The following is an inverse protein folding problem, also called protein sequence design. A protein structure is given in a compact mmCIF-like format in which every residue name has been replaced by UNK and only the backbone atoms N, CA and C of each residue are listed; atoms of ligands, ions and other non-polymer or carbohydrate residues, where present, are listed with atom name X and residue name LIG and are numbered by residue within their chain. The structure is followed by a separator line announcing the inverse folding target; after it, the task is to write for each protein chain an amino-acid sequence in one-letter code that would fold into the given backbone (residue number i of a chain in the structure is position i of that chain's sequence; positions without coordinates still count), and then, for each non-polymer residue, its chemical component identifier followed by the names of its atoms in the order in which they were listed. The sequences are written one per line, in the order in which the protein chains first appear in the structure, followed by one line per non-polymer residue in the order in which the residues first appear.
data_IF_539967020184
#
_entry.id   IF_539967020184
#
_cell.length_a   1.000
_cell.length_b   1.000
_cell.length_c   1.000
_cell.angle_alpha   90.00
_cell.angle_beta   90.00
_cell.angle_gamma   90.00
#
_symmetry.space_group_name_H-M   'P 1'
#
loop_
_entity.id
_entity.type
_entity.pdbx_description
1 polymer ?
#
# COMPACT_ATOMS: atom_id res chain seq x y z
N UNK A 1 21.95 -3.80 -19.15
CA UNK A 1 21.48 -4.21 -17.86
C UNK A 1 22.24 -3.55 -16.42
N UNK A 2 23.37 -3.87 -16.47
CA UNK A 2 23.87 -4.12 -14.97
C UNK A 2 24.59 -2.37 -15.42
N UNK A 3 24.89 -1.69 -16.05
CA UNK A 3 25.56 -0.77 -16.23
C UNK A 3 24.85 0.72 -16.08
N UNK A 4 23.34 -0.31 -16.51
CA UNK A 4 22.15 0.91 -16.55
C UNK A 4 21.59 1.85 -15.37
N UNK A 5 22.14 0.39 -14.55
CA UNK A 5 21.57 1.26 -13.01
C UNK A 5 22.41 2.13 -12.02
N UNK A 6 24.12 2.26 -12.72
CA UNK A 6 24.81 2.97 -11.82
C UNK A 6 24.62 4.11 -11.40
N UNK A 7 24.20 4.66 -12.91
CA UNK A 7 24.10 6.54 -12.98
C UNK A 7 22.49 6.55 -12.10
N UNK A 8 21.99 5.84 -11.91
CA UNK A 8 20.38 5.91 -11.13
C UNK A 8 20.74 5.79 -9.74
N UNK A 9 21.38 4.80 -9.40
CA UNK A 9 21.89 4.47 -7.84
C UNK A 9 22.43 5.59 -7.24
N UNK A 10 23.64 5.84 -8.51
CA UNK A 10 23.95 7.38 -7.59
C UNK A 10 23.12 8.55 -7.62
N UNK A 11 22.41 8.66 -8.31
CA UNK A 11 21.26 9.50 -7.99
C UNK A 11 20.49 9.67 -7.18
N UNK A 12 20.15 8.46 -7.15
CA UNK A 12 19.33 8.36 -5.57
C UNK A 12 19.97 8.38 -4.55
N UNK A 13 21.03 8.24 -4.09
CA UNK A 13 22.02 8.43 -3.35
C UNK A 13 22.15 9.87 -3.15
N UNK A 14 22.02 10.56 -4.15
CA UNK A 14 21.92 12.24 -3.53
C UNK A 14 20.46 12.39 -3.11
N UNK A 15 19.91 11.87 -4.03
CA UNK A 15 18.24 11.98 -3.34
C UNK A 15 18.36 11.35 -2.05
N UNK A 16 18.45 10.29 -1.30
CA UNK A 16 18.34 10.03 -0.04
C UNK A 16 18.78 10.86 1.15
N UNK A 17 19.86 11.69 0.46
CA UNK A 17 19.65 12.75 1.91
C UNK A 17 18.69 13.95 2.31
N UNK A 18 17.82 13.50 1.38
CA UNK A 18 16.62 14.86 0.94
C UNK A 18 15.40 13.88 1.80
N UNK A 19 15.73 12.61 2.49
CA UNK A 19 14.63 12.59 2.96
C UNK A 19 14.95 12.15 4.19
N UNK A 20 13.51 12.10 5.27
CA UNK A 20 12.71 12.97 6.16
C UNK A 20 13.48 11.68 7.18
N UNK A 21 14.26 12.69 7.92
CA UNK A 21 15.42 11.66 9.13
C UNK A 21 14.09 11.69 10.07
N UNK A 22 14.57 10.52 11.47
CA UNK A 22 13.40 9.78 12.52
C UNK A 22 13.34 11.73 13.37
N UNK A 23 14.34 11.72 13.44
CA UNK A 23 14.49 12.99 14.22
C UNK A 23 13.82 14.19 14.16
N UNK A 24 13.09 14.65 12.22
CA UNK A 24 12.55 15.44 11.93
C UNK A 24 10.90 15.22 11.85
N UNK A 25 10.68 14.05 11.80
CA UNK A 25 9.49 12.92 12.39
C UNK A 25 8.57 13.74 13.51
N UNK A 26 10.11 13.04 14.80
CA UNK A 26 9.57 13.73 15.97
C UNK A 26 9.05 14.54 15.98
N UNK A 27 9.96 15.80 15.60
CA UNK A 27 9.66 17.21 15.66
C UNK A 27 8.76 17.74 14.76
N UNK A 28 8.24 17.51 13.82
CA UNK A 28 6.87 17.19 13.01
C UNK A 28 5.77 16.95 13.92
N UNK A 29 5.78 15.49 15.31
CA UNK A 29 4.76 14.78 15.56
C UNK A 29 4.76 15.62 16.96
N UNK A 30 6.02 16.46 17.62
CA UNK A 30 5.87 17.44 18.59
C UNK A 30 5.09 18.81 17.96
N UNK A 31 4.99 19.39 16.77
CA UNK A 31 4.45 20.96 16.22
C UNK A 31 3.35 21.08 17.32
N UNK A 32 3.35 21.94 17.96
CA UNK A 32 1.95 22.61 19.45
C UNK A 32 1.00 23.03 17.90
N UNK A 33 1.06 23.08 16.45
CA UNK A 33 -0.29 23.48 15.69
C UNK A 33 -0.34 22.55 14.39
N UNK A 34 -1.26 22.69 13.96
CA UNK A 34 -1.35 21.99 12.05
C UNK A 34 -0.82 23.06 11.43
N UNK A 35 -0.17 24.39 11.75
CA UNK A 35 0.16 25.23 10.82
C UNK A 35 1.70 25.53 10.90
N UNK A 36 1.71 25.23 12.67
CA UNK A 36 3.22 24.70 12.62
C UNK A 36 3.52 23.46 12.15
N UNK A 37 3.46 22.32 12.22
CA UNK A 37 3.33 21.42 11.21
C UNK A 37 3.33 21.58 9.53
N UNK A 38 2.94 22.19 9.09
CA UNK A 38 3.17 22.93 7.62
C UNK A 38 4.48 23.54 7.54
N UNK A 39 4.03 24.22 8.45
CA UNK A 39 5.84 25.60 7.94
C UNK A 39 6.88 24.72 8.40
N UNK A 40 6.71 23.68 9.00
CA UNK A 40 8.42 22.57 9.22
C UNK A 40 8.61 22.29 8.14
N UNK A 41 7.10 21.35 7.26
CA UNK A 41 7.10 20.89 5.72
C UNK A 41 7.85 21.63 4.69
N UNK A 42 7.22 23.06 4.63
CA UNK A 42 7.48 23.97 3.77
C UNK A 42 9.13 23.79 4.24
N UNK A 43 9.81 24.26 5.32
CA UNK A 43 11.28 24.72 5.79
C UNK A 43 12.16 23.55 5.27
N UNK A 44 11.26 22.24 4.92
CA UNK A 44 12.32 20.62 4.82
C UNK A 44 12.41 21.17 3.40
N UNK A 45 11.25 21.48 2.55
CA UNK A 45 11.05 21.63 1.06
C UNK A 45 9.71 20.76 1.08
N UNK A 46 9.04 20.57 1.66
CA UNK A 46 7.37 19.62 1.21
C UNK A 46 6.64 21.08 1.15
N UNK A 47 6.18 21.51 -0.18
CA UNK A 47 4.99 22.25 -0.55
C UNK A 47 5.69 23.72 -0.47
N UNK A 48 5.02 24.97 -0.58
CA UNK A 48 5.19 26.05 -0.74
C UNK A 48 5.07 27.13 -0.06
N UNK A 49 3.89 26.44 1.19
CA UNK A 49 3.68 27.09 2.27
C UNK A 49 1.95 27.82 2.33
N UNK A 50 1.50 27.69 0.97
CA UNK A 50 0.21 28.04 0.41
C UNK A 50 -0.22 26.84 0.00
N UNK A 51 -0.20 25.60 -0.49
CA UNK A 51 -0.57 24.35 -0.68
C UNK A 51 -1.85 23.52 0.36
N UNK A 52 -2.49 23.29 0.23
CA UNK A 52 -3.36 22.45 1.15
C UNK A 52 -2.75 21.25 1.23
N UNK A 53 -2.55 20.12 2.40
CA UNK A 53 -1.69 19.27 2.43
C UNK A 53 -2.15 17.88 1.94
N UNK A 54 -3.12 17.60 0.90
CA UNK A 54 -3.45 16.87 -0.27
C UNK A 54 -2.50 17.42 -1.29
N UNK A 55 -2.21 18.46 -1.44
CA UNK A 55 -1.72 18.93 -2.80
C UNK A 55 0.09 18.68 -2.79
N UNK A 56 0.30 18.95 -1.25
CA UNK A 56 1.86 19.02 -0.86
C UNK A 56 2.03 17.13 -0.66
N UNK A 57 1.22 16.44 -0.13
CA UNK A 57 1.37 14.89 0.04
C UNK A 57 1.57 14.08 -1.82
N UNK A 58 0.37 14.86 -2.39
CA UNK A 58 0.54 14.42 -3.80
C UNK A 58 1.95 15.03 -4.36
N UNK A 59 2.04 16.07 -4.80
CA UNK A 59 3.49 16.87 -5.27
C UNK A 59 4.88 16.16 -5.10
N UNK A 60 4.39 15.85 -3.31
CA UNK A 60 5.86 14.99 -3.41
C UNK A 60 5.55 13.62 -3.50
N UNK A 61 4.54 12.65 -4.31
CA UNK A 61 4.42 11.60 -4.95
C UNK A 61 4.60 11.83 -6.03
N UNK A 62 4.24 12.77 -6.95
CA UNK A 62 4.56 13.03 -8.30
C UNK A 62 5.98 13.11 -8.40
N UNK A 63 6.74 14.20 -7.62
CA UNK A 63 8.53 14.29 -7.46
C UNK A 63 9.06 13.04 -7.81
N UNK A 64 8.42 12.27 -6.95
CA UNK A 64 9.05 10.91 -6.63
C UNK A 64 9.42 10.33 -7.61
N UNK A 65 7.89 10.14 -8.96
CA UNK A 65 7.59 8.86 -10.13
C UNK A 65 8.51 9.87 -11.16
N UNK A 66 8.50 11.25 -11.34
CA UNK A 66 8.79 12.00 -12.07
C UNK A 66 10.37 11.26 -11.80
N UNK A 67 10.47 11.69 -10.83
CA UNK A 67 12.43 11.39 -10.48
C UNK A 67 12.47 9.86 -11.28
N UNK A 68 11.84 9.32 -11.08
CA UNK A 68 12.48 7.52 -11.00
C UNK A 68 11.83 7.24 -12.55
N UNK A 69 11.17 8.34 -13.35
CA UNK A 69 11.01 7.97 -14.66
C UNK A 69 12.07 8.34 -15.51
N UNK A 70 12.62 9.59 -15.02
CA UNK A 70 13.87 10.03 -15.56
C UNK A 70 14.94 9.20 -15.70
N UNK A 71 15.30 8.36 -14.95
CA UNK A 71 15.77 7.46 -13.88
C UNK A 71 16.58 5.87 -14.90
N UNK A 72 14.97 5.57 -15.01
CA UNK A 72 14.44 3.95 -15.89
C UNK A 72 13.65 4.07 -17.09
N UNK A 73 14.04 5.04 -17.47
CA UNK A 73 13.54 5.72 -19.42
C UNK A 73 13.20 4.83 -20.03
N UNK A 74 14.12 3.11 -19.58
CA UNK A 74 13.48 2.14 -21.12
C UNK A 74 12.67 0.91 -20.26
N UNK A 75 12.51 0.74 -19.34
CA UNK A 75 11.56 0.19 -18.50
C UNK A 75 10.79 0.60 -17.05
N UNK A 76 9.85 0.96 -17.17
CA UNK A 76 9.13 1.38 -15.94
C UNK A 76 8.27 0.09 -15.52
N UNK A 77 7.86 -0.76 -15.68
CA UNK A 77 7.23 -2.04 -15.68
C UNK A 77 7.30 -2.39 -14.74
N UNK A 78 8.98 -2.50 -14.19
CA UNK A 78 9.52 -3.06 -13.04
C UNK A 78 9.34 -2.62 -11.88
N UNK A 79 8.75 -1.59 -11.69
CA UNK A 79 7.78 -0.72 -10.89
C UNK A 79 6.53 -1.08 -10.52
N UNK A 80 5.75 -1.17 -11.14
CA UNK A 80 4.31 -1.67 -11.43
C UNK A 80 3.62 -2.03 -10.21
N UNK A 81 4.58 -2.96 -10.17
CA UNK A 81 3.96 -3.64 -8.24
C UNK A 81 3.61 -2.33 -7.00
N UNK A 82 4.17 -1.53 -7.34
CA UNK A 82 3.81 -0.16 -6.39
C UNK A 82 2.39 0.24 -6.98
N UNK A 83 2.28 -0.24 -7.72
CA UNK A 83 0.71 0.94 -9.13
C UNK A 83 -0.51 -0.01 -8.53
N UNK A 84 -0.30 -1.52 -8.67
CA UNK A 84 -1.50 -2.29 -8.87
C UNK A 84 -2.76 -2.42 -7.31
N UNK A 85 -2.15 -2.12 -6.48
CA UNK A 85 -3.55 -1.38 -5.38
C UNK A 85 -3.96 0.03 -5.56
N UNK A 86 -3.60 0.55 -6.64
CA UNK A 86 -4.23 1.64 -7.29
C UNK A 86 -4.92 1.31 -8.62
N UNK A 87 -4.60 0.50 -9.43
CA UNK A 87 -5.25 0.17 -10.41
C UNK A 87 -6.94 -0.97 -9.89
N UNK A 88 -6.61 -1.45 -8.82
CA UNK A 88 -7.85 -2.34 -8.18
C UNK A 88 -8.33 -1.50 -7.32
N UNK A 89 -7.92 -0.42 -6.77
CA UNK A 89 -8.98 0.61 -6.37
C UNK A 89 -9.93 1.31 -6.88
N UNK A 90 -9.25 1.37 -8.66
CA UNK A 90 -10.19 2.32 -9.35
C UNK A 90 -10.94 1.16 -9.99
N UNK A 91 -10.11 -0.21 -10.11
CA UNK A 91 -11.31 -1.30 -10.93
C UNK A 91 -12.83 -1.32 -9.22
N UNK A 92 -12.51 -1.36 -8.19
CA UNK A 92 -13.76 -1.20 -7.16
C UNK A 92 -14.37 0.04 -7.28
N UNK A 93 -13.92 0.89 -7.65
CA UNK A 93 -14.91 2.59 -7.98
C UNK A 93 -15.73 2.02 -9.49
N UNK A 94 -14.91 1.55 -10.33
CA UNK A 94 -15.92 1.61 -11.54
C UNK A 94 -16.87 0.62 -11.30
N UNK A 95 -16.88 -0.56 -11.03
CA UNK A 95 -17.84 -1.49 -10.44
C UNK A 95 -18.85 -1.22 -9.79
N UNK A 96 -18.46 -0.17 -8.77
CA UNK A 96 -19.75 -0.09 -7.96
C UNK A 96 -20.73 1.57 -9.03
N UNK A 97 -20.07 2.23 -9.36
CA UNK A 97 -20.40 3.51 -10.24
C UNK A 97 -21.26 2.16 -11.06
N UNK A 98 -20.90 1.53 -11.77
CA UNK A 98 -22.00 0.99 -12.94
C UNK A 98 -22.72 0.15 -12.55
N UNK A 99 -22.75 -0.25 -11.31
CA UNK A 99 -23.65 -1.58 -10.31
C UNK A 99 -24.71 -0.34 -10.09
N UNK A 100 -24.30 1.17 -9.56
CA UNK A 100 -25.32 2.26 -8.79
C UNK A 100 -26.16 3.03 -10.04
N UNK A 101 -25.18 3.39 -11.08
CA UNK A 101 -25.67 4.61 -12.12
C UNK A 101 -25.28 5.66 -11.88
N UNK A 102 -24.51 5.64 -10.82
CA UNK A 102 -24.10 6.98 -10.54
C UNK A 102 -22.59 7.33 -10.48
N UNK A 103 -22.53 8.23 -11.03
CA UNK A 103 -20.58 8.91 -11.09
C UNK A 103 -20.36 9.82 -9.62
N UNK A 104 -19.44 9.38 -9.20
CA UNK A 104 -18.65 9.95 -7.82
C UNK A 104 -17.59 10.50 -8.49
N UNK A 105 -17.39 12.30 -8.00
CA UNK A 105 -16.33 13.26 -8.33
C UNK A 105 -15.44 12.91 -7.30
N UNK A 106 -14.26 12.53 -7.93
CA UNK A 106 -12.76 12.29 -7.08
C UNK A 106 -12.73 10.99 -6.65
N UNK A 107 -13.40 10.04 -6.86
CA UNK A 107 -13.17 8.65 -6.20
C UNK A 107 -12.11 7.61 -6.82
N UNK A 108 -11.62 7.92 -8.30
CA UNK A 108 -10.05 7.61 -8.78
C UNK A 108 -9.29 8.09 -8.61
N UNK A 109 -8.38 7.67 -8.37
CA UNK A 109 -6.83 7.97 -8.47
C UNK A 109 -6.42 8.34 -9.79
N UNK A 110 -5.10 9.62 -9.95
CA UNK A 110 -5.24 9.71 -11.16
C UNK A 110 -4.30 9.00 -12.28
N UNK A 111 -4.46 8.99 -13.34
CA UNK A 111 -3.84 7.99 -14.15
C UNK A 111 -2.21 7.98 -14.27
N UNK A 112 -1.20 9.25 -13.36
CA UNK A 112 0.05 9.25 -13.60
C UNK A 112 0.68 8.46 -11.97
N UNK A 113 -0.73 8.19 -11.57
CA UNK A 113 -0.42 7.04 -10.55
C UNK A 113 -0.64 5.21 -10.44
N UNK A 114 -1.52 5.41 -11.75
CA UNK A 114 -1.78 4.18 -12.12
C UNK A 114 -1.17 3.16 -13.18
N UNK A 115 -1.42 2.02 -14.15
CA UNK A 115 -0.80 1.01 -14.77
C UNK A 115 -1.69 1.34 -15.89
N UNK A 116 -3.07 1.35 -15.57
CA UNK A 116 -4.35 1.31 -16.23
C UNK A 116 -4.97 2.90 -15.63
N UNK A 117 -4.95 3.35 -17.46
CA UNK A 117 -6.04 4.47 -17.39
C UNK A 117 -7.55 5.00 -16.66
N UNK A 118 -7.76 5.42 -15.83
CA UNK A 118 -8.83 5.49 -15.03
C UNK A 118 -10.02 5.22 -15.91
N UNK A 119 -10.52 6.58 -16.91
CA UNK A 119 -11.20 6.59 -17.95
C UNK A 119 -11.02 5.86 -18.88
N UNK A 120 -10.56 5.46 -19.08
CA UNK A 120 -11.14 3.58 -19.99
C UNK A 120 -10.97 3.01 -19.03
N UNK A 121 -10.79 2.39 -18.08
CA UNK A 121 -11.62 1.38 -16.84
C UNK A 121 -13.03 1.79 -16.51
N UNK A 122 -12.98 2.82 -16.35
CA UNK A 122 -14.84 3.40 -15.89
C UNK A 122 -15.31 3.20 -17.20
N UNK A 123 -15.03 3.01 -18.12
CA UNK A 123 -15.71 2.80 -19.77
C UNK A 123 -15.90 2.06 -19.90
N UNK A 124 -15.04 1.17 -19.94
CA UNK A 124 -15.26 -0.30 -19.92
C UNK A 124 -16.00 -0.65 -19.16
N UNK A 125 -16.25 -0.78 -17.88
CA UNK A 125 -16.92 -1.07 -16.84
C UNK A 125 -18.74 -0.42 -17.28
N UNK A 126 -18.54 0.69 -17.31
CA UNK A 126 -19.98 1.20 -17.85
C UNK A 126 -20.28 0.88 -18.61
N UNK A 127 -19.77 0.56 -19.91
CA UNK A 127 -20.16 -0.12 -21.22
C UNK A 127 -20.05 -1.69 -21.30
N UNK A 128 -20.34 -2.40 -20.24
CA UNK A 128 -19.65 -4.19 -20.01
C UNK A 128 -18.82 -4.74 -21.07
N UNK A 129 -18.22 -3.57 -21.53
CA UNK A 129 -17.20 -4.16 -22.01
C UNK A 129 -15.69 -5.00 -21.72
N UNK A 130 -15.79 -5.79 -21.00
CA UNK A 130 -14.96 -6.46 -20.34
C UNK A 130 -13.74 -6.89 -20.75
N UNK A 131 -13.91 -7.30 -22.10
CA UNK A 131 -12.31 -7.44 -22.85
C UNK A 131 -11.58 -6.37 -23.61
N UNK A 132 -12.48 -4.89 -22.86
CA UNK A 132 -10.87 -4.18 -22.91
C UNK A 132 -10.84 -3.96 -22.07
N UNK A 133 -10.63 -4.51 -20.67
CA UNK A 133 -9.79 -4.69 -19.23
C UNK A 133 -8.65 -5.49 -19.68
N UNK A 134 -7.95 -5.18 -18.52
CA UNK A 134 -6.52 -6.31 -18.98
C UNK A 134 -7.23 -7.72 -18.36
N UNK A 135 -6.51 -8.76 -19.00
CA UNK A 135 -6.56 -10.16 -18.63
C UNK A 135 -7.15 -10.77 -17.76
N UNK A 136 -6.48 -10.30 -16.62
CA UNK A 136 -6.43 -10.71 -15.21
C UNK A 136 -7.51 -9.54 -14.55
N UNK A 137 -8.08 -8.77 -15.07
CA UNK A 137 -9.04 -8.34 -14.57
C UNK A 137 -10.13 -9.05 -15.26
N UNK A 138 -10.56 -8.93 -16.32
CA UNK A 138 -11.86 -9.26 -16.60
C UNK A 138 -12.86 -10.11 -16.00
N UNK A 139 -12.55 -11.22 -15.74
CA UNK A 139 -13.36 -11.96 -14.85
C UNK A 139 -14.00 -11.58 -13.23
N UNK A 140 -13.13 -11.20 -12.59
CA UNK A 140 -12.89 -10.22 -11.19
C UNK A 140 -13.70 -8.87 -11.26
N UNK A 141 -13.53 -8.20 -12.18
CA UNK A 141 -14.75 -7.04 -12.81
C UNK A 141 -15.96 -7.86 -12.71
N UNK A 142 -16.15 -8.93 -13.51
CA UNK A 142 -17.14 -9.30 -14.26
C UNK A 142 -18.12 -9.83 -12.39
N UNK A 143 -17.11 -10.96 -11.97
CA UNK A 143 -17.84 -11.76 -10.73
C UNK A 143 -17.82 -10.22 -9.66
N UNK A 144 -17.51 -9.75 -9.60
CA UNK A 144 -17.95 -7.83 -8.56
C UNK A 144 -18.92 -7.67 -8.55
N UNK A 145 -19.06 -7.51 -10.50
CA UNK A 145 -20.35 -6.63 -10.34
C UNK A 145 -21.56 -7.59 -10.77
N UNK A 146 -21.53 -8.74 -11.11
CA UNK A 146 -22.78 -9.76 -10.64
C UNK A 146 -22.76 -10.27 -9.15
N UNK A 147 -21.81 -10.17 -8.79
CA UNK A 147 -22.00 -10.10 -6.99
C UNK A 147 -23.09 -9.11 -6.68
N UNK A 148 -22.72 -7.75 -7.08
CA UNK A 148 -23.24 -6.72 -6.65
C UNK A 148 -23.97 -6.25 -6.76
N UNK A 149 -24.77 -6.58 -7.81
CA UNK A 149 -25.56 -6.58 -9.04
C UNK A 149 -26.87 -7.71 -8.15
N UNK A 150 -26.46 -8.54 -7.89
CA UNK A 150 -27.20 -9.92 -7.18
C UNK A 150 -27.76 -9.58 -6.14
N UNK A 151 -26.42 -9.35 -4.99
CA UNK A 151 -26.96 -9.42 -3.63
C UNK A 151 -26.99 -8.44 -2.53
N UNK A 152 -26.61 -7.11 -3.90
CA UNK A 152 -26.47 -5.86 -3.01
C UNK A 152 -25.24 -5.64 -2.07
N UNK A 153 -24.31 -6.60 -1.89
CA UNK A 153 -23.62 -6.79 -0.96
C UNK A 153 -22.06 -6.27 -1.58
N UNK A 154 -21.56 -4.91 -0.67
CA UNK A 154 -20.89 -4.16 -1.27
C UNK A 154 -18.99 -4.74 -0.65
N UNK A 155 -19.45 -5.36 0.25
CA UNK A 155 -18.25 -6.06 0.97
C UNK A 155 -18.14 -7.23 0.14
N UNK A 156 -18.70 -7.86 -0.12
CA UNK A 156 -18.42 -9.52 -0.99
C UNK A 156 -17.64 -8.93 -2.33
N UNK A 157 -18.43 -7.73 -3.16
CA UNK A 157 -17.66 -7.55 -3.90
C UNK A 157 -16.13 -6.79 -3.82
N UNK A 158 -16.31 -6.41 -2.47
CA UNK A 158 -14.86 -5.49 -2.31
C UNK A 158 -13.53 -6.79 -1.87
N UNK A 159 -14.28 -8.04 -1.37
CA UNK A 159 -13.60 -8.93 -1.08
C UNK A 159 -12.89 -9.93 -2.81
N UNK A 160 -13.55 -9.96 -3.25
CA UNK A 160 -13.18 -10.28 -4.65
C UNK A 160 -12.02 -9.79 -5.70
N UNK A 161 -12.48 -7.87 -5.19
CA UNK A 161 -11.42 -7.02 -6.21
C UNK A 161 -10.54 -7.31 -5.26
N UNK A 162 -10.22 -7.46 -3.74
CA UNK A 162 -8.80 -7.23 -2.95
C UNK A 162 -8.11 -7.89 -3.29
N UNK A 163 -9.00 -9.28 -3.35
CA UNK A 163 -7.77 -10.83 -2.98
C UNK A 163 -7.34 -10.27 -4.42
N UNK A 164 -7.38 -10.13 -5.56
CA UNK A 164 -7.43 -9.87 -6.53
C UNK A 164 -6.16 -9.34 -6.95
N UNK A 165 -6.19 -7.75 -6.21
CA UNK A 165 -4.95 -6.77 -5.85
C UNK A 165 -4.12 -7.79 -5.43
N UNK A 166 -3.76 -8.75 -4.58
CA UNK A 166 -3.37 -9.18 -3.57
C UNK A 166 -2.37 -9.92 -4.21
N UNK A 167 -2.99 -10.97 -5.42
CA UNK A 167 -2.63 -11.76 -6.13
C UNK A 167 -1.84 -10.99 -7.17
N UNK A 168 -2.38 -10.56 -7.65
CA UNK A 168 -1.54 -9.80 -8.98
C UNK A 168 -0.13 -8.59 -8.11
N UNK A 169 -0.08 -8.63 -6.90
CA UNK A 169 0.92 -7.95 -6.29
C UNK A 169 2.20 -9.00 -5.82
N UNK A 170 1.82 -10.17 -5.30
CA UNK A 170 2.32 -11.44 -4.81
C UNK A 170 3.37 -11.93 -6.11
N UNK A 171 1.89 -11.78 -7.05
CA UNK A 171 2.41 -12.89 -8.58
C UNK A 171 3.74 -11.62 -9.20
N UNK A 172 3.49 -10.39 -9.28
CA UNK A 172 4.73 -9.48 -10.08
C UNK A 172 5.91 -9.14 -9.02
N UNK A 173 5.44 -9.49 -7.45
CA UNK A 173 7.20 -9.57 -7.02
C UNK A 173 7.59 -10.97 -7.19
N UNK A 174 7.11 -11.87 -7.31
CA UNK A 174 8.07 -13.16 -8.00
C UNK A 174 8.21 -13.15 -9.16
N UNK A 175 7.42 -12.96 -10.02
CA UNK A 175 8.22 -12.06 -11.89
C UNK A 175 9.13 -11.84 -11.47
N UNK A 176 9.09 -10.82 -10.77
CA UNK A 176 10.42 -9.58 -10.82
C UNK A 176 11.52 -10.29 -11.51
N UNK A 177 11.89 -11.26 -10.81
CA UNK A 177 13.59 -11.86 -10.25
C UNK A 177 14.15 -11.02 -9.55
N UNK A 178 13.71 -10.01 -8.89
CA UNK A 178 14.21 -9.35 -7.57
C UNK A 178 13.92 -9.50 -6.39
N UNK A 179 15.09 -10.18 -5.69
CA UNK A 179 14.83 -10.02 -4.10
C UNK A 179 14.00 -9.29 -3.31
N UNK A 180 14.00 -7.97 -3.38
CA UNK A 180 13.56 -7.28 -2.65
C UNK A 180 11.84 -6.66 -3.26
N UNK A 181 11.67 -6.69 -4.37
CA UNK A 181 10.38 -6.93 -5.40
C UNK A 181 9.78 -8.06 -4.42
N UNK A 182 10.20 -9.24 -4.60
CA UNK A 182 9.82 -10.50 -4.28
C UNK A 182 9.45 -9.98 -2.66
N UNK A 183 10.32 -9.56 -1.97
CA UNK A 183 10.07 -9.73 -0.35
C UNK A 183 8.66 -8.63 -0.54
N UNK A 184 8.75 -7.41 -1.09
CA UNK A 184 7.70 -6.25 -0.85
C UNK A 184 6.22 -6.96 -1.10
N UNK A 185 5.98 -7.89 -2.37
CA UNK A 185 5.29 -8.68 -2.39
C UNK A 185 4.65 -9.24 -1.57
N UNK A 186 5.17 -10.35 -1.58
CA UNK A 186 5.29 -11.57 0.01
C UNK A 186 4.72 -10.77 1.16
N UNK A 187 5.67 -9.72 1.64
CA UNK A 187 5.13 -9.15 3.06
C UNK A 187 3.75 -8.06 3.16
N UNK A 188 3.60 -7.55 1.36
CA UNK A 188 2.25 -7.00 1.70
C UNK A 188 0.96 -7.60 1.42
N UNK A 189 0.76 -8.77 0.70
CA UNK A 189 0.10 -10.29 0.64
C UNK A 189 0.09 -10.76 2.11
N UNK A 190 1.07 -11.13 2.68
CA UNK A 190 1.34 -12.00 3.96
C UNK A 190 0.56 -11.00 5.35
N UNK A 191 0.85 -9.24 5.07
CA UNK A 191 0.06 -8.00 6.29
C UNK A 191 -0.95 -7.94 5.94
N UNK A 192 -1.35 -8.26 4.78
CA UNK A 192 -3.49 -8.05 3.86
C UNK A 192 -3.70 -8.93 4.51
N UNK A 193 -3.61 -10.63 4.48
CA UNK A 193 -3.50 -11.67 4.61
C UNK A 193 -4.24 -11.56 6.19
N UNK A 194 -3.39 -11.62 7.10
CA UNK A 194 -2.99 -11.49 8.85
C UNK A 194 -4.38 -10.53 9.06
N UNK A 195 -4.20 -9.37 8.39
CA UNK A 195 -5.43 -8.11 8.72
C UNK A 195 -6.62 -8.56 8.34
N UNK A 196 -7.41 -9.27 7.20
CA UNK A 196 -8.21 -9.95 6.87
C UNK A 196 -9.03 -11.02 7.52
N UNK A 197 -7.80 -12.04 8.11
CA UNK A 197 -8.04 -12.71 9.32
C UNK A 197 -8.61 -12.55 10.63
N UNK A 198 -8.00 -10.94 10.91
CA UNK A 198 -8.07 -10.59 12.93
C UNK A 198 -9.59 -10.00 12.10
N UNK A 199 -9.62 -9.10 11.27
CA UNK A 199 -11.21 -8.38 11.06
C UNK A 199 -12.17 -9.44 11.02
N UNK A 200 -11.92 -10.47 10.10
CA UNK A 200 -12.91 -11.90 10.11
C UNK A 200 -13.25 -12.37 11.13
N UNK A 201 -12.65 -12.66 11.78
CA UNK A 201 -12.47 -12.91 13.11
C UNK A 201 -13.42 -12.21 13.91
N UNK A 202 -13.35 -11.12 13.92
CA UNK A 202 -13.95 -9.98 15.14
C UNK A 202 -15.31 -9.48 14.49
N UNK A 203 -15.63 -9.83 13.25
CA UNK A 203 -17.31 -9.49 12.60
C UNK A 203 -17.56 -10.83 12.40
N UNK A 204 -17.26 -11.76 12.91
CA UNK A 204 -17.82 -13.09 13.18
C UNK A 204 -18.02 -13.82 11.49
N UNK A 205 -17.00 -13.67 10.74
CA UNK A 205 -17.27 -14.05 9.61
C UNK A 205 -17.12 -16.09 9.35
N UNK A 206 -17.40 -16.41 8.47
CA UNK A 206 -16.86 -17.82 8.82
C UNK A 206 -15.69 -18.48 7.58
N UNK A 207 -15.47 -19.79 7.90
CA UNK A 207 -14.51 -19.75 7.15
C UNK A 207 -14.18 -20.05 4.93
N UNK A 208 -15.48 -20.11 4.91
CA UNK A 208 -16.20 -19.42 3.60
C UNK A 208 -15.44 -18.62 2.84
N UNK A 209 -16.17 -17.07 3.74
CA UNK A 209 -15.60 -15.71 3.54
C UNK A 209 -13.99 -15.81 3.60
N UNK A 210 -13.54 -16.08 4.59
CA UNK A 210 -12.29 -16.58 4.78
C UNK A 210 -11.25 -17.12 3.38
N UNK A 211 -11.90 -17.98 2.90
CA UNK A 211 -11.47 -18.71 1.65
C UNK A 211 -11.60 -18.72 0.70
N UNK A 212 -12.56 -17.31 0.34
CA UNK A 212 -12.44 -16.50 -0.58
C UNK A 212 -12.40 -14.83 -0.57
N UNK A 213 -11.65 -14.89 0.70
CA UNK A 213 -10.69 -13.20 0.61
C UNK A 213 -9.43 -13.45 0.84
N UNK A 214 -9.00 -14.71 1.08
CA UNK A 214 -7.18 -14.51 2.04
C UNK A 214 -6.65 -14.96 0.63
N UNK A 215 -5.56 -14.03 0.10
CA UNK A 215 -4.51 -14.58 -1.31
C UNK A 215 -3.61 -15.25 -0.96
N UNK A 216 -2.96 -15.96 -1.91
CA UNK A 216 -1.83 -17.29 -1.85
C UNK A 216 -0.91 -16.52 -1.46
N UNK A 217 0.19 -16.95 -0.88
CA UNK A 217 1.25 -16.20 0.29
C UNK A 217 2.41 -17.42 0.25
N UNK A 218 3.07 -17.42 -0.10
CA UNK A 218 4.29 -18.27 -0.09
C UNK A 218 4.74 -18.68 1.79
N UNK A 219 4.65 -17.79 2.44
CA UNK A 219 5.31 -17.91 3.71
C UNK A 219 4.26 -18.02 4.83
N UNK A 220 3.00 -18.00 4.49
CA UNK A 220 1.66 -18.32 5.20
C UNK A 220 0.81 -19.65 4.63
N UNK A 221 0.78 -20.27 5.13
CA UNK A 221 -0.88 -21.35 4.98
C UNK A 221 -1.69 -20.62 5.20
N UNK A 222 -2.45 -20.19 4.22
CA UNK A 222 -3.56 -19.49 3.94
C UNK A 222 -4.96 -20.07 4.78
N UNK A 223 -4.89 -21.92 4.33
CA UNK A 223 -6.05 -22.58 4.60
C UNK A 223 -5.69 -22.74 5.85
N UNK A 224 -4.78 -22.71 6.67
CA UNK A 224 -4.82 -23.11 8.39
C UNK A 224 -4.95 -21.69 8.75
N UNK A 225 -4.48 -20.65 8.34
CA UNK A 225 -4.84 -19.25 8.56
C UNK A 225 -5.94 -18.83 8.53
N UNK A 226 -7.28 -19.21 7.48
CA UNK A 226 -8.66 -19.07 7.63
C UNK A 226 -9.15 -20.00 8.61
N UNK A 227 -8.52 -21.53 9.06
CA UNK A 227 -9.21 -21.89 9.92
C UNK A 227 -8.87 -21.60 11.69
N UNK A 228 -7.79 -21.13 11.65
CA UNK A 228 -7.35 -20.35 12.21
C UNK A 228 -8.46 -19.12 13.28
N UNK A 229 -8.63 -18.41 12.34
CA UNK A 229 -9.42 -17.28 11.87
C UNK A 229 -10.70 -17.86 12.16
N UNK A 230 -11.26 -18.85 11.59
CA UNK A 230 -12.81 -19.10 11.66
C UNK A 230 -13.11 -19.93 13.56
N UNK A 231 -11.94 -20.05 14.17
CA UNK A 231 -12.34 -20.53 15.50
C UNK A 231 -11.89 -19.26 16.48
N UNK A 232 -10.54 -18.81 16.41
CA UNK A 232 -10.47 -17.73 18.08
C UNK A 232 -9.57 -16.78 17.58
N UNK A 233 -9.39 -15.53 18.13
CA UNK A 233 -8.13 -14.62 18.20
C UNK A 233 -7.00 -15.78 18.61
N UNK A 234 -7.21 -16.31 19.58
CA UNK A 234 -5.50 -17.18 20.05
C UNK A 234 -5.34 -18.48 19.29
N UNK A 235 -6.40 -18.87 18.57
CA UNK A 235 -5.88 -20.05 17.45
C UNK A 235 -4.99 -19.16 16.33
N UNK A 236 -5.27 -17.25 16.06
CA UNK A 236 -4.74 -17.05 15.00
C UNK A 236 -3.12 -16.42 15.73
N UNK A 237 -3.14 -16.02 17.02
CA UNK A 237 -1.67 -15.98 17.38
C UNK A 237 -0.99 -17.41 17.71
N UNK A 238 -1.74 -18.44 18.14
CA UNK A 238 -0.80 -19.99 18.03
C UNK A 238 -0.56 -20.19 16.54
N UNK A 239 -0.97 -19.94 15.61
CA UNK A 239 -0.95 -20.14 14.12
C UNK A 239 0.79 -19.11 13.87
N UNK A 240 0.38 -17.79 14.35
CA UNK A 240 1.41 -16.67 13.58
C UNK A 240 2.71 -17.01 14.04
N UNK A 241 2.99 -17.38 15.83
CA UNK A 241 3.91 -17.92 16.54
C UNK A 241 4.70 -18.88 15.41
N UNK A 242 4.11 -19.83 14.64
CA UNK A 242 4.94 -20.90 13.92
C UNK A 242 5.42 -20.27 12.83
N UNK A 243 5.29 -19.09 12.84
CA UNK A 243 5.39 -18.40 11.42
C UNK A 243 6.49 -17.18 11.44
N UNK A 244 7.35 -17.17 10.13
CA UNK A 244 7.89 -15.87 10.37
C UNK A 244 7.21 -14.74 10.73
N UNK A 245 6.20 -14.35 11.37
CA UNK A 245 5.12 -13.44 11.45
C UNK A 245 5.04 -13.52 12.79
N UNK A 246 6.07 -13.79 13.83
CA UNK A 246 5.57 -14.18 15.59
C UNK A 246 5.74 -12.91 16.00
N UNK A 247 6.48 -11.87 15.69
CA UNK A 247 6.68 -10.49 16.35
C UNK A 247 5.58 -9.90 15.72
N UNK A 248 4.87 -10.28 15.23
CA UNK A 248 3.25 -9.58 15.01
C UNK A 248 2.56 -9.71 16.22
N UNK A 249 2.49 -10.72 16.76
CA UNK A 249 1.32 -11.17 17.77
C UNK A 249 1.46 -10.39 19.05
N UNK A 250 2.49 -9.49 19.46
CA UNK A 250 2.24 -8.78 20.71
C UNK A 250 1.97 -7.35 20.32
N UNK A 251 2.22 -6.62 18.51
CA UNK A 251 1.18 -5.91 18.24
C UNK A 251 -0.25 -5.59 18.37
N UNK A 252 -0.73 -6.87 17.53
CA UNK A 252 -1.56 -7.28 17.03
C UNK A 252 -2.39 -7.28 18.67
N UNK A 253 -1.85 -7.91 20.07
CA UNK A 253 -2.14 -7.60 20.94
C UNK A 253 -2.77 -6.46 21.84
N UNK A 254 -1.69 -5.32 21.33
CA UNK A 254 -1.73 -4.03 21.64
C UNK A 254 -2.89 -3.53 20.78
N UNK A 255 -3.00 -3.31 19.84
CA UNK A 255 -4.11 -2.20 19.10
C UNK A 255 -3.99 -3.25 17.58
N UNK A 256 -5.56 -2.87 16.58
CA UNK A 256 -4.99 -2.47 15.21
C UNK A 256 -3.81 -2.09 14.60
N UNK A 257 -3.86 -0.37 14.88
CA UNK A 257 -2.72 0.42 14.45
C UNK A 257 -1.69 0.36 14.99
N UNK A 258 -1.10 -0.73 16.04
CA UNK A 258 -0.16 -1.01 16.74
C UNK A 258 0.66 -2.40 15.86
N UNK A 259 -0.59 -2.82 14.48
CA UNK A 259 -0.27 -4.11 14.09
C UNK A 259 0.23 -3.44 12.32
N UNK A 260 -0.43 -2.66 11.71
CA UNK A 260 -1.24 -1.78 11.12
C UNK A 260 0.69 -0.87 10.98
N UNK A 261 1.23 -0.43 11.72
CA UNK A 261 2.70 0.51 11.87
C UNK A 261 3.70 -0.83 12.11
N UNK A 262 3.95 -1.78 12.87
CA UNK A 262 4.30 -2.99 12.74
C UNK A 262 4.92 -3.60 10.90
N UNK A 263 3.18 -3.73 10.77
CA UNK A 263 3.79 -4.29 8.70
C UNK A 263 4.10 -3.30 7.75
N UNK A 264 3.80 -1.85 8.54
CA UNK A 264 4.61 -0.72 7.42
C UNK A 264 6.42 -0.85 8.04
N UNK A 265 6.66 -1.07 9.08
CA UNK A 265 7.83 -0.91 9.53
C UNK A 265 8.89 -1.65 9.42
N UNK A 266 8.04 -3.59 9.26
CA UNK A 266 8.72 -4.37 8.46
C UNK A 266 8.74 -4.42 7.46
N UNK A 267 8.20 -3.76 6.56
CA UNK A 267 8.44 -3.47 5.06
C UNK A 267 10.02 -2.64 4.81
N UNK A 268 9.81 -1.28 5.79
CA UNK A 268 10.98 -0.25 5.61
C UNK A 268 12.48 -1.23 5.88
N UNK A 269 12.32 -1.81 7.18
CA UNK A 269 13.01 -2.73 8.03
C UNK A 269 14.11 -4.05 6.92
N UNK A 270 13.34 -4.16 5.96
CA UNK A 270 13.34 -5.34 5.24
C UNK A 270 14.33 -4.46 4.05
N UNK A 271 13.69 -3.43 3.58
CA UNK A 271 14.61 -2.63 2.66
C UNK A 271 15.48 -1.70 2.97
N UNK A 272 16.30 -1.49 3.93
CA UNK A 272 17.28 -1.14 4.57
C UNK A 272 18.34 -1.45 3.94
N UNK A 273 18.71 -2.72 4.43
CA UNK A 273 19.98 -3.18 3.35
C UNK A 273 20.19 -2.69 2.14
N UNK A 274 19.42 -2.30 1.30
CA UNK A 274 19.52 -1.42 0.14
C UNK A 274 20.30 0.14 0.03
N UNK A 275 20.40 0.44 1.32
CA UNK A 275 21.13 2.09 1.24
C UNK A 275 22.92 1.10 1.03
N UNK A 276 23.11 0.14 1.41
CA UNK A 276 24.58 -0.23 1.22
C UNK A 276 25.20 -1.35 -0.60
N UNK A 277 23.86 -1.16 -1.06
CA UNK A 277 23.95 -2.22 -2.49
C UNK A 277 24.16 -0.87 -3.60
N UNK A 278 25.25 -0.87 -4.47
CA UNK A 278 25.86 -0.01 -5.02
C UNK A 278 25.15 -0.18 -6.66
N UNK A 279 24.66 -1.61 -6.84
CA UNK A 279 24.00 -1.88 -8.04
C UNK A 279 22.57 -2.40 -8.26
N UNK A 280 21.76 -2.19 -9.45
CA UNK A 280 20.77 -2.90 -9.85
C UNK A 280 19.44 -2.08 -9.27
N UNK A 281 17.97 -2.53 -9.30
CA UNK A 281 17.11 -1.85 -9.07
C UNK A 281 16.31 -1.76 -7.42
N UNK A 282 17.42 -2.15 -6.96
CA UNK A 282 16.81 -2.28 -5.19
C UNK A 282 16.99 -0.83 -4.64
N UNK A 283 17.89 -0.73 -4.41
CA UNK A 283 18.20 1.28 -4.28
C UNK A 283 17.23 1.73 -4.78
N UNK A 284 16.61 1.74 -6.27
CA UNK A 284 15.64 2.60 -6.53
C UNK A 284 14.02 2.41 -6.01
N UNK A 285 13.81 1.15 -5.29
CA UNK A 285 12.50 0.18 -5.18
C UNK A 285 12.63 0.58 -3.50
N UNK A 286 14.03 0.82 -3.06
CA UNK A 286 13.80 1.08 -1.35
C UNK A 286 13.21 2.69 -1.12
N UNK A 287 13.95 3.69 -2.29
CA UNK A 287 13.95 5.18 -2.06
C UNK A 287 12.59 5.16 -2.36
N UNK A 288 11.72 4.28 -3.41
CA UNK A 288 10.24 4.55 -3.88
C UNK A 288 9.80 4.43 -2.36
N UNK A 289 9.42 3.00 -1.73
CA UNK A 289 8.99 2.81 -0.64
C UNK A 289 9.16 3.44 0.03
N UNK A 290 10.91 4.10 0.50
CA UNK A 290 10.90 5.44 1.65
C UNK A 290 9.62 6.42 1.47
N UNK A 291 9.89 6.67 0.21
CA UNK A 291 9.20 8.33 -0.26
C UNK A 291 7.22 7.95 0.42
N UNK A 292 6.55 6.96 -0.08
CA UNK A 292 5.70 6.41 0.10
C UNK A 292 5.27 6.33 1.14
N UNK A 293 6.36 5.88 2.51
CA UNK A 293 6.07 5.47 3.90
C UNK A 293 6.25 7.17 4.82
N UNK A 294 7.09 7.86 4.14
CA UNK A 294 7.38 9.19 4.52
C UNK A 294 6.01 9.72 4.04
N UNK A 295 5.47 10.42 3.48
CA UNK A 295 3.75 10.57 2.61
C UNK A 295 2.97 9.82 3.59
N UNK A 296 3.15 8.59 3.54
CA UNK A 296 2.21 8.13 4.76
C UNK A 296 1.92 8.93 6.52
N UNK A 297 3.33 8.88 6.61
CA UNK A 297 3.64 9.29 8.30
C UNK A 297 3.27 10.82 8.28
N UNK A 298 3.65 11.36 7.08
CA UNK A 298 3.27 13.18 7.10
C UNK A 298 1.48 13.44 7.66
N UNK A 299 1.23 12.42 6.44
CA UNK A 299 -0.40 12.03 6.13
C UNK A 299 -1.04 11.69 7.29
N UNK A 300 -0.66 11.32 8.46
CA UNK A 300 -0.64 10.50 9.67
C UNK A 300 -0.94 11.76 10.84
N UNK A 301 0.16 12.68 10.92
CA UNK A 301 0.50 13.27 11.40
C UNK A 301 -0.26 14.61 11.30
N UNK A 302 -0.34 14.95 9.88
CA UNK A 302 -1.01 16.38 9.81
C UNK A 302 -2.22 15.93 9.87
N UNK A 303 -3.18 14.82 9.89
CA UNK A 303 -4.25 14.27 10.30
C UNK A 303 -4.12 14.10 12.07
N UNK A 304 -3.33 13.71 12.64
CA UNK A 304 -3.57 13.70 13.88
C UNK A 304 -3.60 15.47 14.54
N UNK A 305 -2.67 16.04 13.81
CA UNK A 305 -2.88 17.58 14.44
C UNK A 305 -3.65 17.85 14.01
N UNK A 306 -4.74 17.86 13.17
CA UNK A 306 -5.86 18.76 12.51
C UNK A 306 -7.08 18.49 13.22
N UNK A 307 -7.12 17.21 13.66
CA UNK A 307 -8.25 17.00 14.59
C UNK A 307 -7.43 16.61 16.27
N UNK A 308 -6.67 17.75 16.50
CA UNK A 308 -5.88 17.62 18.38
C UNK A 308 -6.25 17.04 18.80
N UNK A 309 -5.89 15.97 18.36
CA UNK A 309 -5.10 14.55 19.06
C UNK A 309 -3.91 14.78 19.97
N UNK A 310 -4.21 13.82 21.09
CA UNK A 310 -3.10 14.29 21.70
C UNK A 310 -1.67 13.61 21.08
N UNK A 311 -0.51 14.41 21.38
CA UNK A 311 1.47 13.59 21.18
C UNK A 311 1.36 12.59 21.29
N UNK A 312 1.16 11.97 22.31
CA UNK A 312 1.20 10.43 22.51
C UNK A 312 0.31 9.21 21.38
N UNK A 313 -0.74 9.90 21.09
CA UNK A 313 -1.85 8.76 20.42
C UNK A 313 -1.21 9.21 18.57
N UNK A 314 -0.59 10.40 18.45
CA UNK A 314 -0.19 10.73 17.23
C UNK A 314 1.60 10.16 17.02
N UNK A 315 2.30 10.12 17.98
CA UNK A 315 3.60 9.40 18.13
C UNK A 315 3.57 8.10 17.95
N UNK A 316 2.80 6.99 18.64
CA UNK A 316 2.03 5.72 18.56
C UNK A 316 1.80 5.11 16.99
N UNK A 317 1.50 6.29 16.38
CA UNK A 317 0.82 5.63 14.55
C UNK A 317 2.44 6.45 13.75
N UNK A 318 3.32 6.63 14.71
CA UNK A 318 4.58 7.51 13.54
C UNK A 318 4.88 6.02 13.13
N UNK A 319 5.47 5.84 11.94
CA UNK A 319 6.11 4.87 11.56
C UNK A 319 7.94 4.99 11.05
N UNK A 320 8.68 3.72 11.44
CA UNK A 320 10.26 3.61 11.29
C UNK A 320 10.12 4.73 9.84
N UNK A 321 11.49 5.42 10.08
CA UNK A 321 12.13 5.79 8.77
C UNK A 321 12.76 5.30 8.11
N UNK A 322 13.15 5.35 6.50
CA UNK A 322 14.41 4.22 5.92
C UNK A 322 15.71 5.26 6.66
N UNK A 323 16.13 6.10 6.97
CA UNK A 323 17.20 7.05 7.10
C UNK A 323 16.86 7.81 8.54
#
# INVERSE_FOLDING_TARGET
MANDYIYAVARVRGKELQLLPGSFIESLASAKSYEEALRLLADHGWGDGKEEPKEILRGERDKTWEFIRELVKDDLSVFDVFLYANDYHNLKAAVKEAASGKEQEGIYLPADQCTIDPEKLATAMREHDYEALPEEMREVAKEAFETLLHTGDGQLCDVIIDRAALIKIGKAGKDSGNEILQKYGELTVASADIKTAIRANRTGKDLQFLTRALAPCDSLDVEDLAKAAAESLDAIYEYLDRTPYADAVPEIRKSPTAFERWCDDTVIRSMRPEIHNPFGIGPLAAYLIARENEIKTVRIILSGKLNELPEESIRERVREMYV
#
